data_IF_265423472175
#
_entry.id   IF_265423472175
#
_cell.length_a   1.000
_cell.length_b   1.000
_cell.length_c   1.000
_cell.angle_alpha   90.00
_cell.angle_beta   90.00
_cell.angle_gamma   90.00
#
_symmetry.space_group_name_H-M   'P 1'
#
loop_
_entity.id
_entity.type
_entity.pdbx_description
1 polymer ?
#
# COMPACT_ATOMS: atom_id res chain seq x y z
N UNK A 1 -0.46 9.49 -8.73
CA UNK A 1 -0.91 9.90 -8.43
C UNK A 1 -0.29 9.37 -6.82
N UNK A 2 0.09 10.40 -5.84
CA UNK A 2 0.21 10.00 -3.90
C UNK A 2 -0.90 10.19 -3.58
N UNK A 3 -0.90 9.37 -2.25
CA UNK A 3 -1.59 10.36 -1.04
C UNK A 3 -1.43 9.17 0.14
N UNK A 4 -0.97 10.21 1.18
CA UNK A 4 0.06 9.88 2.36
C UNK A 4 -1.36 9.96 3.40
N UNK A 5 -1.24 9.01 4.41
CA UNK A 5 -2.38 9.06 5.16
C UNK A 5 -1.72 8.43 6.72
N UNK A 6 -2.30 8.91 7.53
CA UNK A 6 -1.58 8.42 8.80
C UNK A 6 -2.32 7.30 9.58
N UNK A 7 -1.95 5.91 10.11
CA UNK A 7 -3.02 4.78 10.55
C UNK A 7 -2.01 4.06 12.01
N UNK A 8 -2.78 4.97 12.94
CA UNK A 8 -2.38 4.46 14.74
C UNK A 8 -0.51 5.26 14.47
N UNK A 9 0.38 4.22 14.53
CA UNK A 9 1.71 4.97 14.51
C UNK A 9 2.89 4.90 13.25
N UNK A 10 1.66 4.60 12.38
CA UNK A 10 2.41 4.19 10.91
C UNK A 10 2.12 5.52 9.79
N UNK A 11 2.71 5.93 8.62
CA UNK A 11 2.75 6.85 7.78
C UNK A 11 2.63 5.48 6.76
N UNK A 12 1.57 5.52 6.31
CA UNK A 12 1.25 4.55 4.97
C UNK A 12 1.17 5.52 3.62
N UNK A 13 1.82 5.84 3.22
CA UNK A 13 1.78 6.36 1.47
C UNK A 13 1.38 5.06 0.52
N UNK A 14 0.16 5.54 -0.19
CA UNK A 14 0.03 5.17 -1.61
C UNK A 14 -0.16 5.65 -3.00
N UNK A 15 0.83 5.47 -3.45
CA UNK A 15 1.06 5.88 -4.63
C UNK A 15 0.43 4.97 -5.77
N UNK A 16 -0.38 5.44 -6.64
CA UNK A 16 -1.52 4.87 -7.74
C UNK A 16 -0.79 5.45 -8.96
N UNK A 17 0.59 3.99 -9.48
CA UNK A 17 1.20 4.37 -10.60
C UNK A 17 0.28 3.81 -11.81
N UNK A 18 0.06 4.76 -12.99
CA UNK A 18 -0.18 3.83 -14.39
C UNK A 18 0.43 3.37 -15.32
N UNK A 19 -0.18 2.15 -15.30
CA UNK A 19 0.35 0.70 -16.55
C UNK A 19 0.52 1.54 -17.56
N UNK A 20 1.08 2.17 -18.38
CA UNK A 20 1.02 2.54 -20.19
C UNK A 20 1.79 1.51 -20.27
N UNK A 21 0.20 0.70 -21.20
CA UNK A 21 1.06 0.10 -22.60
C UNK A 21 1.07 0.66 -23.82
N UNK A 22 2.47 1.22 -23.76
CA UNK A 22 3.31 2.11 -24.76
C UNK A 22 2.39 1.82 -26.06
N UNK A 23 1.65 2.14 -26.50
CA UNK A 23 1.16 2.40 -27.95
C UNK A 23 1.27 3.95 -28.28
N UNK A 24 2.44 3.85 -28.86
CA UNK A 24 3.21 5.33 -29.43
C UNK A 24 1.43 6.43 -29.84
N UNK A 25 1.69 7.29 -29.48
CA UNK A 25 0.45 8.48 -30.36
C UNK A 25 0.35 9.43 -28.86
N UNK A 26 0.09 10.50 -29.74
CA UNK A 26 -0.39 11.81 -28.52
C UNK A 26 -2.27 11.49 -28.26
N UNK A 27 -2.53 10.27 -27.96
CA UNK A 27 -4.24 9.94 -27.66
C UNK A 27 -3.95 10.00 -25.87
N UNK A 28 -5.39 10.93 -25.49
CA UNK A 28 -5.83 10.41 -24.16
C UNK A 28 -5.89 9.48 -23.71
N UNK A 29 -4.75 8.23 -23.74
CA UNK A 29 -5.22 7.29 -23.16
C UNK A 29 -5.23 6.91 -21.80
N UNK A 30 -6.37 6.50 -21.47
CA UNK A 30 -6.76 5.60 -20.06
C UNK A 30 -5.74 4.40 -19.94
N UNK A 31 -5.01 4.72 -18.86
CA UNK A 31 -3.94 3.77 -18.79
C UNK A 31 -4.62 2.49 -18.79
N UNK A 32 -3.75 1.98 -18.84
CA UNK A 32 -4.94 -0.13 -19.56
C UNK A 32 -4.87 -0.53 -17.68
N UNK A 33 -3.91 0.00 -16.63
CA UNK A 33 -4.69 -0.09 -15.22
C UNK A 33 -3.61 1.11 -14.87
N UNK A 34 -4.00 0.86 -13.02
CA UNK A 34 -3.02 1.78 -12.38
C UNK A 34 -2.61 -0.20 -11.36
N UNK A 35 -1.14 0.41 -10.92
CA UNK A 35 -0.36 -0.29 -9.79
C UNK A 35 -0.69 0.40 -8.49
N UNK A 36 -0.99 0.12 -7.40
CA UNK A 36 -1.01 0.59 -6.20
C UNK A 36 0.20 0.13 -5.07
N UNK A 37 1.27 1.08 -5.59
CA UNK A 37 2.65 1.11 -4.42
C UNK A 37 2.12 1.31 -3.20
N UNK A 38 2.41 0.74 -2.03
CA UNK A 38 2.18 1.31 -0.67
C UNK A 38 3.40 0.84 -0.18
N UNK A 39 3.71 2.25 0.51
CA UNK A 39 4.83 2.49 1.81
C UNK A 39 4.49 2.45 2.56
N UNK A 40 5.11 2.03 3.75
CA UNK A 40 4.77 1.56 5.15
C UNK A 40 5.80 1.99 5.84
N UNK A 41 5.79 3.58 6.23
CA UNK A 41 7.01 3.81 7.33
C UNK A 41 6.74 3.97 8.89
N UNK A 42 7.35 4.08 9.86
CA UNK A 42 6.80 4.33 11.47
C UNK A 42 7.67 5.72 11.85
N UNK A 43 6.96 6.30 12.40
CA UNK A 43 7.41 7.57 12.80
C UNK A 43 8.06 8.64 11.81
N UNK A 44 9.42 9.05 12.09
CA UNK A 44 9.79 10.64 11.05
C UNK A 44 10.94 9.43 10.25
N UNK A 45 10.63 8.08 10.01
CA UNK A 45 12.23 7.55 9.23
C UNK A 45 11.36 8.18 7.86
N UNK A 46 12.62 8.00 6.55
CA UNK A 46 12.68 8.24 5.56
C UNK A 46 12.28 7.25 4.94
N UNK A 47 12.63 6.68 5.40
CA UNK A 47 12.68 4.52 4.50
C UNK A 47 11.65 4.40 4.88
N UNK A 48 10.36 3.54 4.02
CA UNK A 48 9.43 2.65 4.58
C UNK A 48 9.62 1.39 4.68
N UNK A 49 9.61 0.97 6.36
CA UNK A 49 9.89 -0.01 6.36
C UNK A 49 9.61 -1.43 5.26
N UNK A 50 8.26 -1.33 4.78
CA UNK A 50 7.77 -2.21 3.96
C UNK A 50 7.41 -1.31 2.63
N UNK A 51 7.76 -1.79 1.61
CA UNK A 51 7.07 -1.06 0.31
C UNK A 51 6.38 -2.56 -0.59
N UNK A 52 5.16 -2.53 -0.48
CA UNK A 52 3.93 -3.55 -1.75
C UNK A 52 3.54 -2.78 -2.96
N UNK A 53 3.96 -3.58 -3.64
CA UNK A 53 3.29 -3.68 -4.79
C UNK A 53 2.00 -4.28 -5.52
N UNK A 54 0.89 -3.44 -5.45
CA UNK A 54 -0.35 -4.68 -5.97
C UNK A 54 -0.91 -3.98 -7.23
N UNK A 55 -1.37 -4.89 -8.14
CA UNK A 55 -1.33 -4.97 -9.36
C UNK A 55 -0.54 -5.15 -10.38
N UNK A 56 0.84 -5.70 -9.92
CA UNK A 56 1.65 -5.48 -10.68
C UNK A 56 2.40 -7.22 -10.89
N UNK A 57 2.04 -8.18 -10.26
CA UNK A 57 2.83 -9.11 -10.53
C UNK A 57 1.81 -10.48 -10.23
N UNK A 58 0.51 -10.49 -9.95
CA UNK A 58 -0.27 -12.04 -9.60
C UNK A 58 -2.20 -11.17 -9.86
N UNK A 59 -2.52 -9.71 -9.57
CA UNK A 59 -3.69 -9.12 -9.97
C UNK A 59 -3.63 -8.31 -11.08
N UNK A 60 -4.05 -8.66 -11.98
CA UNK A 60 -4.85 -7.38 -12.85
C UNK A 60 -4.57 -6.22 -12.43
N UNK A 61 -3.92 -5.32 -13.36
CA UNK A 61 -3.82 -3.70 -12.65
C UNK A 61 -5.49 -3.41 -12.59
N UNK A 62 -5.37 -1.96 -11.82
CA UNK A 62 -6.52 -1.61 -11.02
C UNK A 62 -7.21 -0.60 -12.29
N UNK A 63 -8.71 -0.96 -12.43
CA UNK A 63 -9.40 -0.64 -13.80
C UNK A 63 -9.11 1.06 -13.09
N UNK A 64 -9.24 2.01 -12.15
CA UNK A 64 -9.27 2.81 -11.81
C UNK A 64 -8.15 3.32 -10.39
N UNK A 65 -7.95 4.68 -10.81
CA UNK A 65 -6.65 5.38 -9.50
C UNK A 65 -7.43 5.46 -8.66
N UNK A 66 -8.84 5.46 -8.24
CA UNK A 66 -9.32 5.07 -6.56
C UNK A 66 -9.35 3.97 -6.10
N UNK A 67 -9.60 2.92 -7.02
CA UNK A 67 -9.14 1.55 -6.61
C UNK A 67 -8.03 1.47 -6.08
N UNK A 68 -7.13 1.41 -7.21
CA UNK A 68 -5.47 1.13 -6.45
C UNK A 68 -5.50 2.01 -5.54
N UNK A 69 -5.64 2.98 -5.06
CA UNK A 69 -5.37 3.71 -3.49
C UNK A 69 -6.54 3.41 -2.48
N UNK A 70 -7.29 2.84 -3.11
CA UNK A 70 -8.10 2.16 -1.84
C UNK A 70 -7.79 0.92 -1.29
N UNK A 71 -7.27 0.06 -2.32
CA UNK A 71 -7.23 -1.26 -1.98
C UNK A 71 -6.07 -1.61 -1.66
N UNK A 72 -4.79 0.12 -1.97
CA UNK A 72 -3.13 -0.07 -1.37
C UNK A 72 -4.21 0.23 0.32
N UNK A 73 -4.39 1.34 0.45
CA UNK A 73 -4.70 1.65 2.11
C UNK A 73 -5.50 0.90 2.66
N UNK A 74 -6.58 0.01 2.18
CA UNK A 74 -7.06 -0.98 3.00
C UNK A 74 -5.82 -2.17 3.18
N UNK A 75 -5.02 -2.60 1.77
CA UNK A 75 -4.25 -3.57 2.31
C UNK A 75 -3.00 -3.25 3.68
N UNK A 76 -2.83 -1.93 3.57
CA UNK A 76 -1.62 -1.15 4.60
C UNK A 76 -2.35 -1.36 5.60
N UNK A 77 -3.39 -1.47 6.17
CA UNK A 77 -4.48 -1.04 7.25
C UNK A 77 -4.22 -2.79 7.65
N UNK A 78 -4.55 -3.82 6.66
CA UNK A 78 -4.48 -5.11 6.91
C UNK A 78 -2.86 -5.68 7.89
N UNK A 79 -2.26 -5.54 6.99
CA UNK A 79 -0.78 -5.34 7.09
C UNK A 79 -0.44 -5.30 8.96
N UNK A 80 -0.10 -3.83 9.18
CA UNK A 80 -0.25 -2.55 10.22
C UNK A 80 -0.81 -3.67 11.55
N UNK A 81 -2.26 -3.84 11.28
CA UNK A 81 -3.09 -4.62 11.99
C UNK A 81 -2.81 -6.05 12.60
N UNK A 82 -2.28 -7.08 11.32
CA UNK A 82 -1.46 -8.02 11.58
C UNK A 82 -0.26 -8.31 12.24
N UNK A 83 0.77 -6.77 12.13
CA UNK A 83 1.74 -6.38 13.05
C UNK A 83 2.08 -6.23 14.21
N UNK A 84 1.01 -5.47 14.50
CA UNK A 84 0.36 -4.78 15.81
C UNK A 84 -0.06 -6.17 17.02
N UNK A 85 -0.84 -6.96 15.91
CA UNK A 85 -1.31 -8.32 17.07
C UNK A 85 -0.17 -9.58 17.49
N UNK A 86 0.38 -9.64 16.71
CA UNK A 86 2.27 -10.00 16.88
C UNK A 86 2.81 -9.90 18.31
N UNK A 87 2.81 -8.65 18.31
CA UNK A 87 3.75 -8.03 19.56
C UNK A 87 3.25 -7.65 21.06
N UNK A 88 1.85 -8.37 20.98
CA UNK A 88 0.53 -8.37 22.38
C UNK A 88 0.31 -9.61 22.50
N UNK A 89 1.38 -11.02 22.38
CA UNK A 89 1.80 -12.08 22.85
C UNK A 89 2.89 -12.25 24.14
N UNK A 90 2.61 -11.27 24.99
CA UNK A 90 3.17 -11.70 26.33
C UNK A 90 1.84 -11.76 27.61
N UNK A 91 1.11 -12.86 27.86
CA UNK A 91 0.76 -12.56 29.37
C UNK A 91 2.00 -13.61 29.57
N UNK A 92 2.86 -13.20 30.81
CA UNK A 92 3.41 -13.52 32.09
C UNK A 92 2.76 -14.41 32.64
N UNK A 93 2.34 -15.90 31.86
CA UNK A 93 2.10 -17.05 33.15
C UNK A 93 3.47 -17.06 34.06
N UNK A 94 4.25 -16.30 34.93
CA UNK A 94 4.87 -16.85 35.99
C UNK A 94 4.30 -16.21 37.46
N UNK A 95 3.01 -17.46 37.94
CA UNK A 95 2.84 -17.41 38.97
C UNK A 95 2.69 -18.65 39.96
N UNK A 96 3.49 -19.21 40.31
CA UNK A 96 3.63 -20.31 41.59
C UNK A 96 3.70 -21.80 40.95
#
# INVERSE_FOLDING_TARGET
MQSTYVYKDFTVDVEAEPVDEALGGPVLITPSGYVAVVRIGQGECAEPIASLRFGENTDRPFGTLREALMHGYAAAQRIIDGFGTVNTAVPLDNRD
#
